data_IF_289127044106
#
_entry.id   IF_289127044106
#
_cell.length_a   1.000
_cell.length_b   1.000
_cell.length_c   1.000
_cell.angle_alpha   90.00
_cell.angle_beta   90.00
_cell.angle_gamma   90.00
#
_symmetry.space_group_name_H-M   'P 1'
#
loop_
_entity.id
_entity.type
_entity.pdbx_description
1 polymer ?
#
# COMPACT_ATOMS: atom_id res chain seq x y z
N UNK A 1 -17.70 18.46 -1.21
CA UNK A 1 -17.02 17.52 -0.70
C UNK A 1 -15.44 16.59 -0.86
N UNK A 2 -14.49 17.08 -0.35
CA UNK A 2 -13.37 16.98 -0.87
C UNK A 2 -12.97 15.49 -0.20
N UNK A 3 -12.83 14.79 -1.43
CA UNK A 3 -12.37 13.09 -1.50
C UNK A 3 -11.47 13.16 -0.99
N UNK A 4 -11.02 13.08 0.19
CA UNK A 4 -9.82 12.78 1.34
C UNK A 4 -8.85 11.48 0.70
N UNK A 5 -7.89 11.42 -0.27
CA UNK A 5 -6.79 10.64 -1.05
C UNK A 5 -5.74 10.34 -0.35
N UNK A 6 -5.67 11.12 0.78
CA UNK A 6 -5.02 11.26 2.27
C UNK A 6 -4.88 9.93 2.82
N UNK A 7 -3.60 9.07 2.88
CA UNK A 7 -3.54 7.85 3.58
C UNK A 7 -2.76 8.23 4.78
N UNK A 8 -3.36 8.25 5.76
CA UNK A 8 -1.73 8.34 7.15
C UNK A 8 -0.50 7.34 7.35
N UNK A 9 0.06 7.24 7.31
CA UNK A 9 1.30 6.80 7.73
C UNK A 9 1.42 6.80 8.82
N UNK A 10 1.94 5.87 9.54
CA UNK A 10 2.44 5.66 11.28
C UNK A 10 4.08 5.24 10.81
N UNK A 11 5.15 5.92 11.50
CA UNK A 11 6.39 5.52 11.41
C UNK A 11 6.71 4.23 12.02
N UNK A 12 6.21 3.78 13.25
CA UNK A 12 6.27 2.58 13.60
C UNK A 12 6.00 0.91 12.72
N UNK A 13 5.14 1.70 12.00
CA UNK A 13 3.81 0.96 10.84
C UNK A 13 5.10 0.37 9.69
N UNK A 14 5.66 1.81 9.60
CA UNK A 14 6.34 2.07 8.38
C UNK A 14 7.57 1.08 8.27
N UNK A 15 8.48 1.06 9.81
CA UNK A 15 9.56 0.26 10.08
C UNK A 15 9.40 -0.90 10.39
N UNK A 16 8.57 -1.43 10.84
CA UNK A 16 7.78 -2.69 10.89
C UNK A 16 7.69 -3.25 9.51
N UNK A 17 7.23 -2.66 8.51
CA UNK A 17 6.82 -3.55 7.12
C UNK A 17 7.82 -3.20 5.96
N UNK A 18 8.85 -2.31 6.78
CA UNK A 18 9.91 -2.23 5.18
C UNK A 18 10.44 -2.80 4.99
N UNK A 19 11.36 -3.70 5.70
CA UNK A 19 11.90 -4.89 5.63
C UNK A 19 11.32 -6.44 4.87
N UNK A 20 9.95 -5.99 5.09
CA UNK A 20 9.33 -7.10 4.19
C UNK A 20 9.04 -6.92 3.04
N UNK A 21 8.64 -5.58 2.06
CA UNK A 21 7.76 -4.83 1.68
C UNK A 21 8.52 -3.90 0.65
N UNK A 22 9.23 -2.96 1.21
CA UNK A 22 9.71 -2.12 0.51
C UNK A 22 10.37 -2.18 -0.82
N UNK A 23 11.10 -3.51 -1.09
CA UNK A 23 11.92 -4.19 -2.46
C UNK A 23 10.48 -4.61 -3.23
N UNK A 24 9.45 -4.61 -2.94
CA UNK A 24 8.08 -4.62 -4.00
C UNK A 24 8.02 -2.87 -4.61
N UNK A 25 8.28 -2.27 -3.89
CA UNK A 25 8.08 -0.52 -4.55
C UNK A 25 9.35 -0.10 -4.84
N UNK A 26 10.16 -1.08 -5.12
CA UNK A 26 12.04 -0.84 -5.77
C UNK A 26 12.83 0.02 -4.83
N UNK A 27 12.39 -0.01 -3.41
CA UNK A 27 13.27 0.45 -1.99
C UNK A 27 13.94 -0.55 -1.74
N UNK A 28 15.45 -0.69 -2.09
CA UNK A 28 16.16 -1.56 -1.35
C UNK A 28 17.63 -1.17 -0.86
N UNK A 29 17.90 -1.47 0.45
CA UNK A 29 18.68 -0.89 1.33
C UNK A 29 18.69 -1.55 2.75
N UNK A 30 19.45 -1.04 3.41
CA UNK A 30 19.75 -1.08 5.33
C UNK A 30 18.12 -0.22 5.52
N UNK A 31 17.68 -1.01 6.45
CA UNK A 31 16.79 -0.06 7.42
C UNK A 31 17.62 1.00 7.99
N UNK A 32 17.05 2.48 7.52
CA UNK A 32 17.91 3.77 8.18
C UNK A 32 16.63 4.63 7.66
N UNK A 33 16.40 5.47 8.43
CA UNK A 33 15.58 6.35 8.62
C UNK A 33 15.58 7.52 6.97
N UNK A 34 16.78 7.22 6.11
CA UNK A 34 16.56 7.67 4.73
C UNK A 34 15.79 6.75 3.54
N UNK A 35 16.02 5.18 4.16
CA UNK A 35 15.13 4.61 3.41
C UNK A 35 13.48 4.25 3.89
N UNK A 36 13.21 4.60 5.05
CA UNK A 36 12.22 4.93 5.37
C UNK A 36 11.76 6.19 5.14
N UNK A 37 12.09 7.48 4.40
CA UNK A 37 11.49 8.13 4.06
C UNK A 37 11.28 8.17 2.58
N UNK A 38 11.89 7.42 1.87
CA UNK A 38 11.99 7.09 0.22
C UNK A 38 10.96 6.19 0.23
N UNK A 39 10.59 4.78 1.09
CA UNK A 39 9.56 4.30 1.26
C UNK A 39 7.90 5.26 1.00
N UNK A 40 8.39 5.76 2.17
CA UNK A 40 7.14 6.55 2.75
C UNK A 40 6.28 7.69 1.27
N UNK A 41 7.76 8.03 0.65
CA UNK A 41 7.48 8.42 -0.52
C UNK A 41 7.04 8.01 -1.75
N UNK A 42 7.58 6.35 -2.02
CA UNK A 42 6.87 5.82 -2.59
C UNK A 42 5.36 5.40 -2.80
N UNK A 43 5.39 5.05 -1.23
CA UNK A 43 3.78 4.65 -0.74
C UNK A 43 2.58 5.95 -0.98
N UNK A 44 2.84 7.02 -1.14
CA UNK A 44 2.65 8.24 -1.19
C UNK A 44 2.28 8.96 -2.44
N UNK A 45 3.54 8.52 -3.50
CA UNK A 45 3.39 8.77 -4.90
C UNK A 45 2.09 7.44 -5.35
N UNK A 46 2.23 6.46 -4.92
CA UNK A 46 1.33 5.53 -5.27
C UNK A 46 0.11 6.02 -5.25
N UNK A 47 -0.47 6.05 -3.40
CA UNK A 47 -1.92 6.43 -3.10
C UNK A 47 -2.71 7.76 -4.10
N UNK A 48 -1.21 8.45 -4.68
CA UNK A 48 -1.91 9.84 -4.88
C UNK A 48 -1.91 9.52 -6.36
N UNK A 49 -1.44 8.92 -7.30
CA UNK A 49 -1.90 8.35 -8.38
C UNK A 49 -2.88 8.60 -8.77
N UNK A 50 -3.77 8.34 -10.32
CA UNK A 50 -4.85 9.37 -10.87
C UNK A 50 -5.05 7.39 -11.23
N UNK A 51 -4.42 6.35 -11.31
CA UNK A 51 -4.46 5.10 -11.63
C UNK A 51 -5.24 4.05 -10.94
N UNK A 52 -4.98 4.47 -9.39
CA UNK A 52 -5.51 3.66 -8.53
C UNK A 52 -7.10 3.44 -8.43
N UNK A 53 -7.15 2.07 -8.43
CA UNK A 53 -8.68 1.84 -8.23
C UNK A 53 -8.83 1.31 -6.17
N UNK A 54 -9.61 1.97 -6.06
CA UNK A 54 -10.01 1.34 -4.53
C UNK A 54 -11.49 0.16 -5.08
N UNK A 55 -10.62 -0.87 -3.94
CA UNK A 55 -11.72 -1.97 -3.62
C UNK A 55 -11.94 -2.05 -2.26
N UNK A 56 -13.13 -2.74 -1.98
CA UNK A 56 -13.40 -2.59 -0.60
C UNK A 56 -12.85 -3.98 -0.65
N UNK A 57 -12.11 -5.04 0.79
CA UNK A 57 -11.82 -5.97 0.57
C UNK A 57 -12.09 -6.16 2.36
N UNK A 58 -11.03 -7.07 2.38
CA UNK A 58 -10.55 -7.92 4.04
C UNK A 58 -9.47 -8.56 4.04
N UNK A 59 -8.74 -7.77 4.93
CA UNK A 59 -7.32 -8.68 5.42
C UNK A 59 -7.11 -8.96 6.81
N UNK A 60 -6.69 -10.59 6.79
CA UNK A 60 -7.04 -11.65 7.81
C UNK A 60 -8.37 -11.16 8.79
N UNK A 61 -9.75 -11.11 7.78
CA UNK A 61 -10.89 -10.68 8.59
C UNK A 61 -11.47 -9.67 8.94
N UNK A 62 -10.66 -8.63 8.71
CA UNK A 62 -10.82 -7.19 9.31
C UNK A 62 -11.19 -6.69 7.72
N UNK A 63 -12.40 -5.90 7.67
CA UNK A 63 -12.92 -4.83 6.57
C UNK A 63 -11.45 -3.70 6.24
N UNK A 64 -11.52 -3.42 4.76
CA UNK A 64 -9.97 -2.66 4.90
C UNK A 64 -10.54 -2.00 3.18
N UNK A 65 -9.94 -0.92 2.44
CA UNK A 65 -9.43 -0.54 1.62
C UNK A 65 -8.37 -0.75 0.93
N UNK A 66 -8.31 -1.51 -0.37
CA UNK A 66 -7.48 -1.91 -1.26
C UNK A 66 -7.13 -1.05 -2.32
N UNK A 67 -5.87 0.10 -2.29
CA UNK A 67 -5.37 0.63 -3.24
C UNK A 67 -4.52 0.06 -4.11
N UNK A 68 -4.76 -0.44 -4.74
CA UNK A 68 -4.57 -1.20 -6.31
C UNK A 68 -4.29 -0.84 -7.55
N UNK A 69 -2.79 -0.34 -8.23
CA UNK A 69 -2.48 -0.30 -9.74
C UNK A 69 -2.28 -1.29 -10.61
N UNK A 70 -3.21 -1.53 -11.44
CA UNK A 70 -3.35 -2.62 -12.18
C UNK A 70 -2.10 -2.48 -12.93
N UNK A 71 -1.25 -1.08 -13.59
CA UNK A 71 0.04 -1.50 -13.97
C UNK A 71 1.12 -1.47 -14.07
N UNK A 72 1.17 -1.99 -12.47
CA UNK A 72 2.29 -1.71 -11.87
C UNK A 72 2.31 -3.19 -10.98
N UNK A 73 1.15 -3.67 -10.37
CA UNK A 73 0.07 -4.62 -9.70
C UNK A 73 0.64 -3.95 -8.25
N UNK A 74 1.04 -3.32 -7.85
CA UNK A 74 1.40 -2.36 -6.74
C UNK A 74 0.01 -2.22 -5.78
N UNK A 75 -0.37 -3.17 -4.35
CA UNK A 75 -1.36 -2.99 -3.61
C UNK A 75 -1.11 -2.40 -2.02
N UNK A 76 -1.34 -1.36 -2.34
CA UNK A 76 -1.77 -0.85 -0.42
C UNK A 76 -2.57 -1.04 -0.12
N UNK A 77 -2.42 -1.38 1.46
CA UNK A 77 -4.03 -1.94 2.73
C UNK A 77 -3.96 -0.74 3.56
N UNK A 78 -5.13 0.01 3.66
CA UNK A 78 -5.48 0.47 4.77
C UNK A 78 -6.90 0.48 5.66
N UNK A 79 -7.34 0.87 6.24
CA UNK A 79 -8.27 0.72 7.04
C UNK A 79 -9.37 1.63 6.29
N UNK A 80 -10.51 1.66 6.87
CA UNK A 80 -11.73 2.43 6.64
C UNK A 80 -11.14 4.29 6.68
N UNK A 81 -10.66 4.27 7.85
CA UNK A 81 -10.42 5.64 7.94
C UNK A 81 -8.68 6.12 7.53
N UNK A 82 -8.28 5.34 6.58
CA UNK A 82 -7.24 5.58 5.31
C UNK A 82 -5.86 5.66 6.62
N UNK A 83 -6.23 4.50 7.29
CA UNK A 83 -4.77 4.49 8.13
C UNK A 83 -4.25 3.37 7.36
N UNK A 84 -2.53 3.51 6.84
CA UNK A 84 -2.00 2.59 6.27
C UNK A 84 -1.69 1.06 7.41
N UNK A 85 -1.75 0.51 6.98
CA UNK A 85 -1.78 -1.48 7.62
C UNK A 85 -0.31 -2.05 6.67
N UNK A 86 -0.21 -1.98 5.54
CA UNK A 86 0.76 -2.74 4.45
C UNK A 86 0.62 -2.32 2.73
N UNK A 87 1.53 -2.54 2.36
CA UNK A 87 1.49 -2.31 0.59
C UNK A 87 2.41 -4.06 0.04
N UNK A 88 2.53 -4.12 -1.01
CA UNK A 88 3.36 -4.67 -1.77
C UNK A 88 2.57 -5.28 -2.56
N UNK A 89 3.53 -5.49 -4.01
CA UNK A 89 3.08 -6.10 -4.99
C UNK A 89 2.28 -7.80 -5.16
N UNK A 90 1.05 -7.32 -5.87
CA UNK A 90 0.49 -8.53 -6.02
C UNK A 90 0.99 -9.53 -6.80
N UNK A 91 1.07 -10.86 -6.64
CA UNK A 91 1.68 -11.68 -7.98
C UNK A 91 0.39 -11.71 -8.62
N UNK A 92 0.36 -12.15 -10.19
CA UNK A 92 -0.77 -12.46 -11.04
C UNK A 92 -1.90 -13.28 -10.37
N UNK A 93 -1.81 -14.26 -9.62
CA UNK A 93 -2.50 -15.18 -9.09
C UNK A 93 -3.38 -14.87 -7.78
N UNK A 94 -2.48 -13.49 -7.01
CA UNK A 94 -3.46 -12.77 -6.52
C UNK A 94 -4.28 -11.51 -6.63
N UNK A 95 -3.78 -11.33 -7.86
CA UNK A 95 -4.87 -9.96 -8.38
C UNK A 95 -6.23 -10.82 -8.83
N UNK A 96 -5.74 -11.85 -9.36
CA UNK A 96 -7.48 -12.78 -9.97
C UNK A 96 -8.06 -12.99 -8.24
N UNK A 97 -7.58 -13.85 -7.62
CA UNK A 97 -8.51 -13.92 -5.96
C UNK A 97 -8.79 -12.23 -5.82
N UNK A 98 -8.32 -10.97 -5.67
CA UNK A 98 -8.70 -9.49 -5.41
C UNK A 98 -9.50 -9.40 -6.14
N UNK A 99 -9.43 -9.47 -7.51
CA UNK A 99 -10.29 -9.00 -8.12
C UNK A 99 -11.68 -9.50 -8.53
N UNK A 100 -11.85 -10.80 -8.30
CA UNK A 100 -13.01 -11.82 -8.28
C UNK A 100 -13.45 -12.00 -6.79
N UNK A 101 -14.93 -11.15 -6.40
CA UNK A 101 -15.72 -11.25 -5.69
C UNK A 101 -16.70 -10.61 -5.73
#
# INVERSE_FOLDING_TARGET
MISTKYVTFDEKQLEKKFMKHAGDFEVCGACNSQSISEWRKALESHVLSSRIKEIKGSYRGNPVIHLFDSATSLNVICTEDRIFISGWKLSLPQVEASLIK
#
